data_IF_192024303777
#
_entry.id   IF_192024303777
#
_cell.length_a   1.000
_cell.length_b   1.000
_cell.length_c   1.000
_cell.angle_alpha   90.00
_cell.angle_beta   90.00
_cell.angle_gamma   90.00
#
_symmetry.space_group_name_H-M   'P 1'
#
loop_
_entity.id
_entity.type
_entity.pdbx_description
1 polymer ?
#
# COMPACT_ATOMS: atom_id res chain seq x y z
N UNK A 1 3.99 24.97 -13.13
CA UNK A 1 3.17 23.49 -14.33
C UNK A 1 1.82 23.71 -13.61
N UNK A 2 0.93 23.78 -14.12
CA UNK A 2 -0.11 23.68 -14.04
C UNK A 2 -1.06 22.24 -13.37
N UNK A 3 -1.32 23.00 -11.82
CA UNK A 3 -1.95 21.67 -11.58
C UNK A 3 -3.37 20.98 -12.21
N UNK A 4 -3.07 20.04 -12.61
CA UNK A 4 -4.06 19.11 -12.64
C UNK A 4 -5.60 19.10 -12.50
N UNK A 5 -6.67 19.57 -12.24
CA UNK A 5 -7.57 19.30 -11.37
C UNK A 5 -7.80 17.70 -10.66
N UNK A 6 -7.86 17.15 -9.60
CA UNK A 6 -7.99 15.69 -9.29
C UNK A 6 -8.97 15.28 -10.09
N UNK A 7 -10.15 15.83 -10.43
CA UNK A 7 -10.94 15.27 -11.39
C UNK A 7 -10.95 14.60 -12.71
N UNK A 8 -9.58 15.04 -13.09
CA UNK A 8 -9.38 14.84 -14.41
C UNK A 8 -7.79 13.81 -15.09
N UNK A 9 -7.95 13.23 -13.98
CA UNK A 9 -7.27 12.38 -13.49
C UNK A 9 -7.55 10.84 -12.73
N UNK A 10 -8.09 10.49 -12.52
CA UNK A 10 -9.18 9.59 -12.06
C UNK A 10 -9.83 8.58 -13.07
N UNK A 11 -9.01 7.55 -13.22
CA UNK A 11 -8.88 6.20 -14.25
C UNK A 11 -9.92 4.75 -13.86
N UNK A 12 -11.39 4.97 -14.16
CA UNK A 12 -11.98 3.49 -13.77
C UNK A 12 -12.02 2.47 -14.45
N UNK A 13 -12.35 1.12 -13.80
CA UNK A 13 -12.62 0.16 -14.50
C UNK A 13 -13.81 -0.49 -14.21
N UNK A 14 -14.72 -0.28 -15.45
CA UNK A 14 -16.23 0.20 -15.56
C UNK A 14 -16.64 -1.69 -16.15
N UNK A 15 -16.09 -2.24 -16.57
CA UNK A 15 -16.56 -3.49 -16.88
C UNK A 15 -16.91 -4.47 -16.01
N UNK A 16 -18.04 -5.10 -15.27
CA UNK A 16 -18.16 -5.90 -14.57
C UNK A 16 -17.66 -7.18 -14.61
N UNK A 17 -17.15 -7.73 -15.78
CA UNK A 17 -16.36 -8.73 -15.95
C UNK A 17 -14.58 -8.37 -15.69
N UNK A 18 -14.21 -7.46 -16.20
CA UNK A 18 -12.73 -7.10 -15.77
C UNK A 18 -13.33 -7.02 -13.81
N UNK A 19 -13.93 -6.13 -13.13
CA UNK A 19 -13.86 -6.53 -11.72
C UNK A 19 -13.67 -7.78 -11.19
N UNK A 20 -15.14 -8.58 -11.59
CA UNK A 20 -15.10 -9.43 -11.05
C UNK A 20 -13.97 -10.46 -11.34
N UNK A 21 -13.46 -10.36 -11.92
CA UNK A 21 -11.79 -11.23 -12.74
C UNK A 21 -10.86 -10.58 -11.58
N UNK A 22 -10.64 -9.30 -11.25
CA UNK A 22 -9.76 -8.98 -10.09
C UNK A 22 -10.05 -9.52 -9.27
N UNK A 23 -10.70 -9.05 -8.33
CA UNK A 23 -11.43 -9.61 -6.83
C UNK A 23 -11.29 -11.07 -6.59
N UNK A 24 -11.34 -11.92 -7.93
CA UNK A 24 -10.94 -13.27 -7.57
C UNK A 24 -9.53 -13.63 -7.06
N UNK A 25 -8.79 -13.01 -7.10
CA UNK A 25 -7.21 -12.91 -6.87
C UNK A 25 -7.45 -12.39 -5.32
N UNK A 26 -8.29 -12.42 -4.38
CA UNK A 26 -7.98 -11.91 -3.24
C UNK A 26 -8.88 -12.70 -2.64
N UNK A 27 -9.19 -12.53 -1.21
CA UNK A 27 -9.44 -13.94 0.16
C UNK A 27 -10.39 -13.23 0.56
N UNK A 28 -11.17 -11.74 -0.12
CA UNK A 28 -12.12 -11.28 0.30
C UNK A 28 -13.34 -12.49 0.03
N UNK A 29 -14.13 -12.57 0.94
CA UNK A 29 -15.27 -13.39 2.09
C UNK A 29 -16.41 -13.25 2.42
N UNK A 30 -17.32 -13.46 2.88
CA UNK A 30 -18.94 -12.94 3.60
C UNK A 30 -19.04 -12.77 4.75
N UNK A 31 -17.32 -13.38 5.68
CA UNK A 31 -17.07 -12.38 6.89
C UNK A 31 -16.65 -11.66 7.40
N UNK A 32 -16.02 -11.25 5.81
CA UNK A 32 -15.10 -9.62 5.87
C UNK A 32 -15.71 -8.68 6.11
N UNK A 33 -15.09 -7.36 7.06
CA UNK A 33 -15.70 -5.93 6.59
C UNK A 33 -14.28 -5.35 5.69
N UNK A 34 -14.91 -4.63 5.15
CA UNK A 34 -14.65 -4.07 3.85
C UNK A 34 -13.87 -2.54 4.19
N UNK A 35 -13.04 -1.73 4.23
CA UNK A 35 -13.22 -0.59 3.96
C UNK A 35 -12.49 -0.95 2.32
N UNK A 36 -13.24 0.27 1.43
CA UNK A 36 -13.02 0.61 0.00
C UNK A 36 -12.13 1.99 -0.22
N UNK A 37 -10.80 1.78 -0.64
CA UNK A 37 -10.53 3.51 -0.70
C UNK A 37 -10.58 3.69 -2.37
N UNK A 38 -11.49 4.73 -2.14
CA UNK A 38 -11.48 5.65 -3.59
C UNK A 38 -12.57 4.63 -4.66
N UNK A 39 -14.20 4.49 -3.92
CA UNK A 39 -15.51 3.73 -4.71
C UNK A 39 -15.37 4.39 -6.25
N UNK A 40 -15.09 5.46 -6.08
CA UNK A 40 -15.46 6.01 -7.95
C UNK A 40 -16.98 6.11 -8.10
N UNK A 41 -17.20 5.61 -8.76
CA UNK A 41 -18.72 5.34 -9.43
C UNK A 41 -19.13 4.00 -8.94
N UNK A 42 -18.80 3.56 -7.80
CA UNK A 42 -19.29 2.36 -7.84
C UNK A 42 -19.37 1.24 -8.12
N UNK A 43 -18.20 0.73 -9.08
CA UNK A 43 -18.09 -0.41 -10.06
C UNK A 43 -17.53 -1.66 -8.86
N UNK A 44 -16.59 -1.56 -8.10
CA UNK A 44 -15.74 -2.30 -7.37
C UNK A 44 -16.38 -2.80 -6.18
N UNK A 45 -17.33 -1.31 -5.58
CA UNK A 45 -18.05 -1.38 -4.19
C UNK A 45 -19.15 -2.32 -4.52
N UNK A 46 -19.86 -2.19 -5.64
CA UNK A 46 -21.22 -3.05 -6.05
C UNK A 46 -20.84 -4.39 -6.35
N UNK A 47 -19.93 -5.11 -6.38
CA UNK A 47 -19.14 -6.32 -6.09
C UNK A 47 -18.74 -6.32 -4.74
N UNK A 48 -18.55 -5.92 -4.30
CA UNK A 48 -17.60 -5.92 -2.88
C UNK A 48 -18.91 -6.38 -1.49
N UNK A 49 -19.94 -4.86 -2.02
CA UNK A 49 -21.02 -5.58 -0.97
C UNK A 49 -21.67 -7.28 -0.99
N UNK A 50 -21.90 -7.75 -2.31
CA UNK A 50 -22.24 -8.82 -2.99
C UNK A 50 -21.34 -10.21 -2.29
N UNK A 51 -19.84 -9.46 -1.76
CA UNK A 51 -18.76 -10.94 -1.28
C UNK A 51 -18.82 -10.65 0.05
N UNK A 52 -18.98 -9.77 0.50
CA UNK A 52 -18.75 -9.36 1.98
C UNK A 52 -19.47 -9.00 2.92
N UNK A 53 -19.27 -9.14 4.33
CA UNK A 53 -20.06 -8.86 5.49
C UNK A 53 -20.37 -7.26 5.19
N UNK A 54 -19.37 -6.32 5.17
CA UNK A 54 -20.04 -5.12 5.62
C UNK A 54 -19.02 -4.09 4.64
N UNK A 55 -19.31 -2.96 4.02
CA UNK A 55 -18.27 -1.95 3.25
C UNK A 55 -18.48 -1.00 3.84
N UNK A 56 -17.35 -0.50 3.87
CA UNK A 56 -17.60 1.50 4.30
C UNK A 56 -16.38 1.78 3.16
N UNK A 57 -17.07 2.05 1.75
CA UNK A 57 -16.76 3.04 0.68
C UNK A 57 -16.24 4.25 0.98
N UNK A 58 -14.62 4.75 1.23
CA UNK A 58 -14.01 5.88 1.17
C UNK A 58 -14.16 6.54 0.60
N UNK A 59 -14.76 8.09 -0.19
CA UNK A 59 -14.33 8.83 -1.92
C UNK A 59 -14.42 10.18 -0.99
N UNK A 60 -13.16 10.43 -1.73
CA UNK A 60 -13.24 11.76 -1.34
C UNK A 60 -14.07 13.13 -2.44
N UNK A 61 -14.51 13.02 -3.61
CA UNK A 61 -14.79 13.69 -4.59
C UNK A 61 -16.97 13.18 -4.06
N UNK A 62 -17.65 14.33 -3.62
CA UNK A 62 -18.85 14.09 -3.26
C UNK A 62 -20.05 13.65 -4.57
N UNK A 63 -19.84 13.82 -5.93
CA UNK A 63 -20.48 13.82 -6.58
C UNK A 63 -20.43 11.75 -7.06
N UNK A 64 -19.16 11.63 -7.00
CA UNK A 64 -18.77 10.02 -7.08
C UNK A 64 -19.45 9.16 -5.54
N UNK A 65 -19.61 9.87 -4.33
CA UNK A 65 -20.12 9.41 -3.41
C UNK A 65 -21.75 9.57 -3.94
N UNK A 66 -22.23 10.21 -4.39
CA UNK A 66 -23.25 9.90 -4.98
C UNK A 66 -24.05 9.03 -6.19
N UNK A 67 -23.31 8.67 -7.22
CA UNK A 67 -23.04 7.82 -7.97
C UNK A 67 -22.88 6.46 -7.16
N UNK A 68 -21.86 6.45 -6.31
CA UNK A 68 -21.48 4.97 -5.63
C UNK A 68 -22.89 4.70 -4.72
N UNK A 69 -23.64 5.54 -4.18
CA UNK A 69 -24.52 5.43 -3.15
C UNK A 69 -26.16 4.78 -4.20
N UNK A 70 -26.28 5.56 -5.43
CA UNK A 70 -27.01 4.99 -6.65
C UNK A 70 -26.69 3.71 -6.99
N UNK A 71 -25.47 3.32 -7.19
CA UNK A 71 -24.88 2.06 -7.62
C UNK A 71 -25.30 0.72 -6.95
N UNK A 72 -25.36 1.14 -5.44
CA UNK A 72 -25.19 -0.08 -4.59
C UNK A 72 -26.70 -0.11 -3.70
N UNK A 73 -27.94 0.46 -4.19
CA UNK A 73 -29.21 0.37 -3.99
C UNK A 73 -29.28 -0.97 -4.37
N UNK A 74 -30.36 -1.91 -3.88
CA UNK A 74 -31.14 -1.36 -2.13
C UNK A 74 -29.92 -2.18 -1.24
N UNK A 75 -28.47 -2.20 -1.43
CA UNK A 75 -27.71 -2.88 -0.62
C UNK A 75 -28.00 -2.11 0.60
N UNK A 76 -27.88 -2.99 2.28
CA UNK A 76 -28.20 -2.42 3.14
C UNK A 76 -26.14 -2.19 3.90
N UNK A 77 -25.62 -3.13 3.69
CA UNK A 77 -24.11 -3.47 4.14
C UNK A 77 -23.25 -2.67 3.81
N UNK A 78 -23.58 -1.50 3.77
CA UNK A 78 -22.71 -0.70 2.59
C UNK A 78 -22.90 1.01 3.68
N UNK A 79 -21.55 1.34 3.74
CA UNK A 79 -21.29 3.13 4.23
C UNK A 79 -20.92 3.55 2.74
N UNK A 80 -21.36 4.78 2.34
CA UNK A 80 -20.40 5.53 1.59
C UNK A 80 -19.99 6.76 2.50
N UNK A 81 -18.61 7.19 2.67
CA UNK A 81 -18.36 8.24 3.38
C UNK A 81 -17.48 9.19 2.73
N UNK A 82 -18.12 10.53 2.68
CA UNK A 82 -17.44 11.17 2.26
C UNK A 82 -15.76 11.72 2.93
N UNK A 83 -15.13 11.71 2.21
CA UNK A 83 -13.71 11.67 3.71
C UNK A 83 -12.38 11.44 2.41
N UNK A 84 -11.64 12.45 2.98
CA UNK A 84 -10.18 12.17 2.41
C UNK A 84 -9.30 10.69 3.01
N UNK A 85 -9.01 10.05 2.24
CA UNK A 85 -8.51 8.94 2.97
C UNK A 85 -7.27 8.90 3.94
N UNK A 86 -6.45 9.86 3.29
CA UNK A 86 -5.06 10.34 3.77
C UNK A 86 -5.71 11.08 5.55
N UNK A 87 -6.67 11.90 5.75
CA UNK A 87 -7.42 12.20 7.06
C UNK A 87 -8.28 10.98 7.79
N UNK A 88 -8.81 9.87 7.20
CA UNK A 88 -9.54 9.06 7.72
C UNK A 88 -8.70 8.52 8.80
N UNK A 89 -9.39 8.01 9.64
CA UNK A 89 -9.24 7.25 11.27
C UNK A 89 -9.54 5.43 10.79
N UNK A 90 -9.10 5.46 10.41
CA UNK A 90 -9.46 3.63 10.58
C UNK A 90 -9.75 2.88 12.02
N UNK A 91 -10.65 2.26 12.04
CA UNK A 91 -11.33 1.18 13.23
C UNK A 91 -10.06 0.85 14.15
N UNK A 92 -9.91 0.79 14.72
CA UNK A 92 -8.78 -0.13 15.72
C UNK A 92 -9.76 -1.40 16.74
N UNK A 93 -8.87 -2.66 17.21
CA UNK A 93 -9.26 -3.28 17.78
C UNK A 93 -10.66 -3.94 16.67
N UNK A 94 -10.74 -4.07 15.88
CA UNK A 94 -11.99 -4.72 14.75
C UNK A 94 -10.76 -4.99 13.35
N UNK A 95 -11.12 -6.58 12.87
CA UNK A 95 -10.65 -6.94 11.60
C UNK A 95 -11.13 -6.60 10.92
N UNK A 96 -10.71 -5.99 9.34
CA UNK A 96 -11.19 -5.67 8.09
C UNK A 96 -10.12 -5.86 7.30
N UNK A 97 -10.00 -5.79 6.16
CA UNK A 97 -9.45 -5.76 5.13
C UNK A 97 -9.96 -4.58 4.43
N UNK A 98 -8.54 -3.87 3.59
CA UNK A 98 -8.99 -2.52 2.49
C UNK A 98 -9.07 -3.29 1.07
N UNK A 99 -9.46 -2.83 0.51
CA UNK A 99 -9.22 -2.49 -0.89
C UNK A 99 -9.17 -1.72 -2.03
N UNK A 100 -8.35 -0.99 -2.77
CA UNK A 100 -9.22 -0.30 -3.53
C UNK A 100 -8.03 -0.13 -5.01
N UNK A 101 -8.78 0.56 -6.01
CA UNK A 101 -8.22 1.36 -7.22
C UNK A 101 -8.03 2.70 -6.89
N UNK A 102 -6.31 2.74 -6.20
CA UNK A 102 -5.82 4.14 -6.07
C UNK A 102 -5.34 4.98 -7.27
N UNK A 103 -5.74 6.52 -7.37
CA UNK A 103 -4.92 7.14 -8.15
C UNK A 103 -3.23 6.98 -7.62
N UNK A 104 -2.74 7.42 -8.83
CA UNK A 104 -1.00 7.14 -8.90
C UNK A 104 -0.50 8.53 -8.33
N UNK A 105 -1.33 9.32 -8.14
CA UNK A 105 -0.25 10.69 -7.64
C UNK A 105 -0.47 10.60 -6.62
N UNK A 106 -1.46 10.11 -5.48
CA UNK A 106 -0.94 9.69 -4.18
C UNK A 106 -0.78 8.03 -3.69
N UNK A 107 -0.46 7.29 -4.71
CA UNK A 107 0.05 6.15 -4.54
C UNK A 107 0.70 5.89 -2.87
N UNK A 108 1.72 6.68 -2.64
CA UNK A 108 2.72 6.43 -1.94
C UNK A 108 2.06 6.89 -0.80
N UNK A 109 1.17 7.66 -0.48
CA UNK A 109 1.09 8.62 0.77
C UNK A 109 -0.02 7.43 0.93
N UNK A 110 -0.97 6.78 0.36
CA UNK A 110 -1.93 6.15 0.61
C UNK A 110 -1.34 4.24 1.34
N UNK A 111 -0.02 4.08 0.54
CA UNK A 111 0.28 2.91 0.92
C UNK A 111 1.10 3.07 2.50
N UNK A 112 1.70 4.29 2.37
CA UNK A 112 2.00 4.34 4.15
C UNK A 112 0.84 4.45 4.99
N UNK A 113 0.15 5.38 4.41
CA UNK A 113 -1.80 5.50 5.61
C UNK A 113 -2.13 4.31 6.18
N UNK A 114 -2.27 3.05 5.19
CA UNK A 114 -2.40 1.82 5.08
C UNK A 114 -1.15 1.02 6.00
N UNK A 115 0.18 1.30 6.11
CA UNK A 115 0.96 0.78 6.31
C UNK A 115 1.23 1.35 8.34
N UNK A 116 0.85 2.06 8.16
CA UNK A 116 1.71 2.66 9.20
C UNK A 116 -0.02 3.45 10.45
N UNK A 117 -0.82 3.41 9.74
CA UNK A 117 -2.09 4.16 10.72
C UNK A 117 -3.21 2.88 10.60
N UNK A 118 -3.10 1.80 9.66
CA UNK A 118 -4.29 1.06 9.77
C UNK A 118 -3.78 -0.85 10.49
N UNK A 119 -4.60 -0.98 10.86
CA UNK A 119 -4.26 -2.46 11.46
C UNK A 119 -4.55 -3.44 10.64
N UNK A 120 -5.24 -3.97 8.88
CA UNK A 120 -5.60 -4.33 8.42
C UNK A 120 -4.62 -5.25 8.29
N UNK A 121 -5.25 -6.70 8.29
CA UNK A 121 -4.17 -7.87 7.58
C UNK A 121 -3.94 -8.28 5.80
N UNK A 122 -4.92 -7.42 5.73
CA UNK A 122 -4.79 -8.00 3.94
C UNK A 122 -5.32 -6.46 3.17
N UNK A 123 -4.49 -5.66 2.46
CA UNK A 123 -4.98 -4.95 1.79
C UNK A 123 -4.55 -4.75 -0.06
N UNK A 124 -5.47 -4.83 -0.55
CA UNK A 124 -5.96 -5.55 -1.65
C UNK A 124 -5.57 -4.10 -2.54
N UNK A 125 -4.92 -3.74 -3.32
CA UNK A 125 -4.63 -2.23 -4.46
C UNK A 125 -4.25 -2.67 -5.64
N UNK A 126 -4.87 -1.88 -6.82
CA UNK A 126 -4.38 -1.64 -7.70
C UNK A 126 -4.17 -0.34 -8.20
N UNK A 127 -2.66 -0.47 -8.47
CA UNK A 127 -1.75 0.43 -8.96
C UNK A 127 -0.81 -0.18 -9.78
N UNK A 128 -0.22 1.57 -10.41
CA UNK A 128 0.90 1.19 -11.84
C UNK A 128 2.04 0.08 -11.25
N UNK A 129 2.16 -0.38 -12.32
CA UNK A 129 2.90 -1.30 -12.37
C UNK A 129 4.60 -1.60 -11.87
N UNK A 130 5.20 0.04 -12.41
CA UNK A 130 6.38 0.51 -12.00
C UNK A 130 6.45 1.21 -10.52
N UNK A 131 4.97 1.57 -9.85
CA UNK A 131 5.01 1.31 -8.47
C UNK A 131 4.94 0.52 -7.34
N UNK A 132 4.42 -0.61 -8.25
CA UNK A 132 4.84 -1.79 -7.03
C UNK A 132 5.77 -2.55 -7.30
N UNK A 133 6.50 -2.75 -8.57
CA UNK A 133 8.29 -3.15 -8.10
C UNK A 133 8.82 -1.93 -7.36
N UNK A 134 8.68 -0.54 -7.23
CA UNK A 134 9.53 0.40 -6.51
C UNK A 134 9.12 -0.04 -4.88
N UNK A 135 8.03 -0.29 -4.82
CA UNK A 135 7.65 -0.91 -3.42
C UNK A 135 8.52 -2.44 -3.11
N UNK A 136 8.54 -3.06 -3.81
CA UNK A 136 9.43 -4.23 -3.57
C UNK A 136 10.76 -4.29 -4.00
N UNK A 137 11.32 -2.60 -4.04
CA UNK A 137 13.07 -2.51 -4.10
C UNK A 137 13.72 -1.90 -2.78
N UNK A 138 14.31 -2.68 -2.25
CA UNK A 138 14.79 -2.60 -1.02
C UNK A 138 15.96 -1.76 -0.54
N UNK A 139 16.35 -0.98 -2.21
CA UNK A 139 17.59 -0.01 -2.17
C UNK A 139 16.84 1.32 -2.16
N UNK A 140 15.26 1.42 -1.86
CA UNK A 140 14.20 2.46 -1.76
C UNK A 140 13.97 2.29 -0.36
N UNK A 141 13.89 3.83 0.46
CA UNK A 141 13.33 3.79 1.64
C UNK A 141 11.86 3.37 1.77
N UNK A 142 10.84 3.73 0.77
CA UNK A 142 9.73 2.97 0.87
C UNK A 142 9.72 2.03 1.21
N UNK A 143 10.53 0.42 0.39
CA UNK A 143 10.47 -0.60 0.26
C UNK A 143 11.36 -0.92 1.94
N UNK A 144 12.34 -0.55 2.04
CA UNK A 144 12.82 -1.22 3.24
C UNK A 144 11.91 -0.55 4.67
N UNK A 145 11.31 0.50 4.69
CA UNK A 145 10.22 0.96 5.51
C UNK A 145 8.85 0.03 5.44
N UNK A 146 8.69 -0.42 4.30
CA UNK A 146 7.56 -1.26 4.50
C UNK A 146 7.72 -2.79 4.52
N UNK A 147 8.85 -3.37 4.61
CA UNK A 147 9.27 -4.63 4.26
C UNK A 147 9.53 -5.12 5.76
N UNK A 148 9.38 -4.38 6.99
CA UNK A 148 9.35 -4.90 8.23
C UNK A 148 8.26 -4.52 9.02
N UNK A 149 7.43 -4.00 8.47
CA UNK A 149 5.44 -4.59 8.73
C UNK A 149 4.75 -5.51 7.14
N UNK A 150 4.94 -5.65 6.82
CA UNK A 150 4.36 -6.25 5.37
C UNK A 150 5.24 -6.77 4.45
N UNK A 151 4.73 -7.96 3.69
CA UNK A 151 4.35 -8.40 2.95
C UNK A 151 4.40 -7.89 1.43
N UNK A 152 5.12 -7.63 0.22
CA UNK A 152 3.95 -7.36 -0.82
C UNK A 152 4.21 -8.34 -1.97
N UNK A 153 3.03 -8.96 -2.58
CA UNK A 153 3.01 -9.41 -3.67
C UNK A 153 2.16 -9.01 -4.78
N UNK A 154 3.12 -9.49 -6.20
CA UNK A 154 2.06 -8.74 -7.29
C UNK A 154 1.65 -10.16 -7.20
N UNK A 155 -0.47 -9.68 -7.56
CA UNK A 155 -0.87 -10.74 -7.66
C UNK A 155 -1.61 -11.02 -9.06
N UNK A 156 -1.92 -9.62 -10.12
CA UNK A 156 -1.86 -10.40 -11.49
C UNK A 156 -1.89 -8.35 -12.30
N UNK A 157 -1.49 -8.92 -13.21
CA UNK A 157 -1.23 -7.48 -14.45
C UNK A 157 -3.16 -7.37 -14.21
N UNK A 158 -3.17 -5.80 -14.23
CA UNK A 158 -4.08 -5.62 -15.05
C UNK A 158 -3.93 -4.26 -16.08
N UNK A 159 -4.44 -4.72 -17.36
CA UNK A 159 -3.91 -4.00 -18.27
C UNK A 159 -4.62 -2.40 -18.21
N UNK A 160 -3.89 -1.78 -19.03
CA UNK A 160 -4.54 -0.22 -19.17
C UNK A 160 -5.62 -0.11 -19.82
N UNK A 161 -6.20 -1.08 -21.11
CA UNK A 161 -7.36 -1.24 -21.77
C UNK A 161 -8.35 -1.54 -21.03
N UNK A 162 -8.30 -2.25 -19.28
CA UNK A 162 -9.22 -2.23 -18.55
C UNK A 162 -9.89 -0.95 -17.90
N UNK A 163 -9.53 0.49 -18.21
CA UNK A 163 -9.27 1.48 -17.73
C UNK A 163 -10.64 2.68 -18.65
N UNK A 164 -10.52 3.53 -17.71
CA UNK A 164 -11.07 4.52 -18.75
C UNK A 164 -11.32 5.82 -17.86
N UNK A 165 -10.92 6.83 -18.20
CA UNK A 165 -9.71 7.15 -19.31
C UNK A 165 -8.63 5.71 -19.12
N UNK A 166 -7.80 5.77 -20.41
CA UNK A 166 -6.82 4.58 -20.77
C UNK A 166 -5.33 5.61 -20.29
N UNK A 167 -4.97 4.82 -19.10
CA UNK A 167 -3.36 5.45 -18.44
C UNK A 167 -2.42 4.85 -20.05
N UNK A 168 -1.17 5.49 -19.39
CA UNK A 168 -0.09 5.46 -20.47
C UNK A 168 0.86 4.07 -20.01
N UNK A 169 0.60 3.97 -18.68
CA UNK A 169 1.27 2.38 -18.36
C UNK A 169 0.21 1.33 -18.08
N UNK A 170 0.44 0.25 -17.90
CA UNK A 170 0.19 -0.86 -16.69
C UNK A 170 -0.41 -0.77 -15.26
N UNK A 171 -1.14 -1.31 -14.86
CA UNK A 171 -1.45 -1.37 -13.35
C UNK A 171 -1.29 -2.79 -12.77
N UNK A 172 -1.11 -3.03 -11.87
CA UNK A 172 -1.08 -4.69 -11.08
C UNK A 172 -1.59 -4.61 -10.08
N UNK A 173 -2.72 -5.65 -9.83
CA UNK A 173 -3.44 -6.13 -8.46
C UNK A 173 -2.19 -6.57 -8.02
N UNK A 174 -1.80 -5.79 -6.35
CA UNK A 174 -1.08 -6.42 -5.49
C UNK A 174 -1.70 -6.40 -4.13
N UNK A 175 -1.04 -7.40 -3.12
CA UNK A 175 -1.47 -7.32 -1.73
C UNK A 175 -0.44 -6.95 -0.88
N UNK A 176 -1.08 -6.40 -0.02
CA UNK A 176 0.11 -5.78 1.17
C UNK A 176 -0.27 -6.76 2.33
N UNK A 177 0.39 -7.66 2.51
CA UNK A 177 0.15 -8.92 4.00
C UNK A 177 1.15 -8.83 4.70
N UNK A 178 -0.06 -7.80 6.29
CA UNK A 178 0.53 -7.69 7.53
C UNK A 178 1.44 -8.62 8.11
N UNK A 179 2.77 -8.43 8.57
CA UNK A 179 3.34 -9.90 9.43
C UNK A 179 3.81 -9.42 10.90
N UNK A 180 3.90 -9.98 11.46
CA UNK A 180 4.49 -9.60 12.60
C UNK A 180 5.57 -8.80 12.33
N UNK A 181 5.83 -7.43 12.90
CA UNK A 181 7.00 -5.96 13.13
C UNK A 181 7.96 -7.07 13.36
N UNK A 182 9.21 -6.51 12.14
CA UNK A 182 10.37 -7.31 12.28
C UNK A 182 11.76 -6.22 13.09
N UNK A 183 10.96 -4.88 13.37
CA UNK A 183 11.34 -3.37 14.33
C UNK A 183 10.62 -3.42 15.63
N UNK A 184 10.78 -3.63 16.31
CA UNK A 184 10.17 -3.16 17.81
C UNK A 184 9.67 -2.03 17.98
N UNK A 185 8.61 -1.58 17.75
CA UNK A 185 7.85 -0.02 18.23
C UNK A 185 8.88 1.08 18.66
N UNK A 186 9.36 0.76 19.94
CA UNK A 186 10.89 1.68 20.77
C UNK A 186 12.03 1.93 19.40
N UNK A 187 12.30 1.45 18.51
CA UNK A 187 13.40 1.15 17.95
C UNK A 187 13.06 1.67 16.35
N UNK A 188 11.63 2.39 16.28
CA UNK A 188 11.25 2.23 14.84
C UNK A 188 11.40 3.96 14.30
N UNK A 189 11.93 4.81 15.08
CA UNK A 189 11.97 6.02 14.98
C UNK A 189 13.64 5.97 14.71
N UNK A 190 14.65 5.09 15.43
CA UNK A 190 16.00 5.08 14.80
C UNK A 190 15.76 4.30 13.40
N UNK A 191 15.19 3.19 13.29
CA UNK A 191 15.08 2.29 12.19
C UNK A 191 14.74 3.82 10.92
N UNK A 192 13.65 4.22 10.89
CA UNK A 192 13.49 5.12 9.96
C UNK A 192 14.18 6.36 9.77
N UNK A 193 15.28 6.78 10.61
CA UNK A 193 16.38 7.24 10.39
C UNK A 193 17.58 6.92 9.65
N UNK A 194 17.33 5.48 10.30
CA UNK A 194 18.80 4.68 9.46
C UNK A 194 18.31 4.89 8.21
N UNK A 195 17.44 3.90 8.09
CA UNK A 195 17.04 3.77 6.15
C UNK A 195 17.14 5.02 5.83
N UNK A 196 16.78 6.38 6.23
CA UNK A 196 17.03 7.36 4.90
C UNK A 196 18.25 7.59 4.86
N UNK A 197 18.94 7.53 5.99
CA UNK A 197 20.71 8.05 5.91
C UNK A 197 21.38 6.52 5.00
N UNK A 198 21.17 5.53 5.14
CA UNK A 198 21.40 4.66 4.15
C UNK A 198 21.06 4.30 3.00
N UNK A 199 20.16 5.08 2.10
CA UNK A 199 19.50 4.97 1.07
C UNK A 199 20.49 6.07 0.80
N UNK A 200 20.83 6.83 1.08
CA UNK A 200 21.05 8.09 1.09
C UNK A 200 22.97 7.97 1.15
N UNK A 201 23.12 6.90 1.47
CA UNK A 201 24.98 6.77 1.46
C UNK A 201 25.53 7.47 2.19
N UNK A 202 24.52 8.19 3.37
CA UNK A 202 25.69 8.66 4.62
C UNK A 202 25.91 7.85 5.55
N UNK A 203 26.62 6.69 5.07
CA UNK A 203 26.95 5.84 5.90
C UNK A 203 27.81 6.34 6.64
N UNK A 204 28.83 7.54 6.72
CA UNK A 204 29.20 8.44 8.21
C UNK A 204 28.78 8.87 8.97
N UNK A 205 27.66 9.21 8.58
CA UNK A 205 26.51 9.59 9.46
C UNK A 205 25.98 8.26 10.57
N UNK A 206 26.07 6.74 10.14
CA UNK A 206 25.71 5.83 10.74
C UNK A 206 26.94 4.76 11.35
N UNK A 207 28.38 5.12 10.86
CA UNK A 207 28.76 4.41 11.17
C UNK A 207 30.48 5.34 11.15
N UNK A 208 31.60 4.57 12.25
CA UNK A 208 32.86 5.14 11.92
C UNK A 208 33.06 4.07 10.78
N UNK A 209 34.44 4.64 9.61
CA UNK A 209 34.90 3.37 8.93
C UNK A 209 35.23 1.95 9.03
N UNK A 210 35.17 2.32 10.39
CA UNK A 210 35.89 0.64 11.22
C UNK A 210 34.67 -0.10 11.87
N UNK A 211 33.55 0.43 12.23
CA UNK A 211 32.46 0.01 12.51
C UNK A 211 31.60 -0.48 11.25
N UNK A 212 31.88 0.54 9.74
CA UNK A 212 30.88 -0.04 9.12
C UNK A 212 32.16 -1.37 8.58
N UNK A 213 32.80 -1.50 8.62
CA UNK A 213 33.66 -2.74 7.87
C UNK A 213 33.04 -4.18 8.32
N UNK A 214 33.12 -3.77 9.89
CA UNK A 214 33.14 -4.92 10.67
C UNK A 214 31.58 -5.08 10.64
N UNK A 215 30.74 -4.50 10.60
CA UNK A 215 29.40 -4.58 10.58
C UNK A 215 29.10 -5.34 9.09
N UNK A 216 29.94 -4.52 7.95
CA UNK A 216 29.68 -5.27 6.63
C UNK A 216 29.99 -7.25 6.82
N UNK A 217 30.84 -7.03 7.33
CA UNK A 217 31.67 -8.28 7.43
C UNK A 217 30.75 -9.38 8.14
N UNK A 218 30.16 -8.96 9.04
CA UNK A 218 29.40 -9.79 10.42
C UNK A 218 28.05 -10.04 9.65
N UNK A 219 27.24 -9.18 8.70
CA UNK A 219 26.24 -9.34 8.08
C UNK A 219 26.85 -9.77 6.57
N UNK A 220 27.65 -10.34 6.22
CA UNK A 220 28.14 -11.46 5.23
C UNK A 220 27.59 -10.33 3.86
N UNK A 221 27.98 -9.06 4.02
CA UNK A 221 27.88 -8.09 2.98
C UNK A 221 28.98 -7.88 1.71
N UNK A 222 28.84 -8.61 0.81
CA UNK A 222 30.18 -8.34 -0.90
C UNK A 222 29.41 -6.89 -1.39
N UNK A 223 28.26 -6.81 -1.52
CA UNK A 223 27.66 -5.93 -2.23
C UNK A 223 26.85 -5.05 -1.58
N UNK A 224 27.08 -3.81 -1.44
CA UNK A 224 26.31 -2.35 -1.01
C UNK A 224 25.24 -2.67 -1.48
N UNK A 225 25.06 -2.49 -3.01
CA UNK A 225 23.85 -2.57 -3.61
C UNK A 225 23.07 -3.71 -4.00
N UNK A 226 23.25 -4.49 -3.21
CA UNK A 226 22.39 -6.00 -3.39
C UNK A 226 22.17 -6.95 -2.01
N UNK A 227 21.94 -5.81 -1.10
CA UNK A 227 21.72 -6.64 0.20
C UNK A 227 20.33 -7.48 0.37
N UNK A 228 20.51 -8.75 1.00
CA UNK A 228 18.95 -8.69 1.42
C UNK A 228 18.43 -8.22 2.21
N UNK A 229 17.01 -8.69 2.46
CA UNK A 229 16.70 -8.24 3.98
C UNK A 229 16.87 -8.98 5.20
N UNK A 230 17.41 -9.83 4.86
CA UNK A 230 18.03 -10.14 6.27
C UNK A 230 19.99 -9.84 6.44
N UNK A 231 20.20 -9.44 5.77
CA UNK A 231 21.88 -8.72 5.86
C UNK A 231 21.25 -7.35 5.97
N UNK A 232 20.04 -6.22 5.40
CA UNK A 232 20.04 -5.24 6.00
C UNK A 232 19.77 -5.27 7.55
N UNK A 233 18.66 -5.73 8.18
CA UNK A 233 18.40 -5.91 9.09
C UNK A 233 19.21 -6.51 10.27
N UNK A 234 20.16 -7.37 10.22
CA UNK A 234 21.78 -7.95 10.89
C UNK A 234 22.30 -6.21 10.67
N UNK A 235 22.46 -5.54 9.74
CA UNK A 235 23.34 -3.97 9.70
C UNK A 235 22.38 -3.30 10.66
N UNK A 236 21.30 -2.92 10.56
CA UNK A 236 20.66 -2.21 10.98
C UNK A 236 20.50 -3.07 12.77
N UNK A 237 20.80 -3.91 12.89
CA UNK A 237 20.87 -4.61 14.59
C UNK A 237 22.00 -3.85 15.34
N UNK A 238 23.00 -4.40 14.44
CA UNK A 238 24.78 -3.73 14.63
C UNK A 238 24.62 -2.20 14.76
N UNK A 239 23.88 -1.70 13.86
CA UNK A 239 24.08 0.35 14.79
C UNK A 239 23.62 0.79 15.76
N UNK A 240 22.35 -0.44 16.25
CA UNK A 240 21.91 -0.38 17.68
C UNK A 240 22.45 -0.42 18.58
N UNK A 241 23.63 -1.59 18.47
CA UNK A 241 24.54 -1.65 19.80
C UNK A 241 25.64 -0.83 19.38
N UNK A 242 26.26 0.06 18.28
CA UNK A 242 27.42 0.88 18.55
C UNK A 242 26.63 2.51 19.14
N UNK A 243 25.30 2.79 19.65
CA UNK A 243 24.69 3.93 19.97
C UNK A 243 23.97 3.67 21.47
#
# INVERSE_FOLDING_TARGET
MKQKNPKNTQNFITSKKHVKEILKYTNINKQDKIIEIGSGKGHFTKELVEMSQRVNAIEIDEGLCHATKKAVEPFQNIKVIHEDILKFSFPKNTDYKIFGNIPYNISTDIVKKIAFDSQAKYSYLIVERGFAKRLQNTQRALGLLLMVEMDIKILKKVPRAYFHPKPNVDSVLIVLERHKPFILKKDYKKYRFFVYKWVNREYHVLFTKNQLRQVLKHANVTDLDKLSNEQFLSVFNSYKLFQ
#
